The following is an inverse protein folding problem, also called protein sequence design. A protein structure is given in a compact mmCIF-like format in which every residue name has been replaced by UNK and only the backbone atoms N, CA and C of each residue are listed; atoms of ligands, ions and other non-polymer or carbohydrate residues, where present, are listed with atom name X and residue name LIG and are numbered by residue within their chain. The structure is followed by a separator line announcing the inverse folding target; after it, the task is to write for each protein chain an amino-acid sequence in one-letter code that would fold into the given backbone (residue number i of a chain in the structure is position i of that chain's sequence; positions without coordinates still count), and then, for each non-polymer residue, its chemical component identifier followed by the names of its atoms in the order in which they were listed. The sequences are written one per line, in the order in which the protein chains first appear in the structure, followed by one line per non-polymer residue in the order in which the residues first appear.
data_IF_132481818350
#
_entry.id   IF_132481818350
#
_cell.length_a   1.000
_cell.length_b   1.000
_cell.length_c   1.000
_cell.angle_alpha   90.00
_cell.angle_beta   90.00
_cell.angle_gamma   90.00
#
_symmetry.space_group_name_H-M   'P 1'
#
loop_
_entity.id
_entity.type
_entity.pdbx_description
1 polymer ?
#
# COMPACT_ATOMS: atom_id res chain seq x y z
N UNK A 1 -16.26 2.28 -3.89
CA UNK A 1 -15.49 3.17 -4.69
C UNK A 1 -15.06 2.63 -5.72
N UNK A 2 -14.98 2.73 -7.34
CA UNK A 2 -13.83 2.10 -7.92
C UNK A 2 -13.39 3.42 -8.60
N UNK A 3 -11.90 3.31 -7.73
CA UNK A 3 -10.44 4.04 -7.90
C UNK A 3 -10.12 3.90 -9.35
N UNK A 4 -10.85 5.38 -10.04
CA UNK A 4 -9.98 4.82 -11.48
C UNK A 4 -8.81 5.33 -11.93
N UNK A 5 -8.58 4.38 -11.82
CA UNK A 5 -6.65 4.62 -12.23
C UNK A 5 -6.37 5.11 -13.55
N UNK A 6 -5.91 5.96 -13.67
CA UNK A 6 -6.06 6.61 -15.64
C UNK A 6 -4.83 5.85 -16.07
N UNK A 7 -5.50 5.56 -17.56
CA UNK A 7 -4.22 5.13 -18.61
C UNK A 7 -3.36 6.65 -18.33
N UNK A 8 -2.60 6.63 -18.98
CA UNK A 8 -1.44 5.43 -18.83
C UNK A 8 -0.88 4.81 -17.65
N UNK A 9 -1.61 5.04 -16.50
CA UNK A 9 -0.62 4.01 -15.21
C UNK A 9 -1.37 3.36 -14.82
N UNK A 10 -0.14 2.43 -14.52
CA UNK A 10 -0.55 1.20 -13.61
C UNK A 10 0.05 1.75 -12.09
N UNK A 11 -0.70 0.97 -11.18
CA UNK A 11 -0.72 1.75 -9.68
C UNK A 11 -1.30 0.54 -8.93
N UNK A 12 -1.06 -0.07 -7.46
CA UNK A 12 -1.58 -0.95 -7.17
C UNK A 12 -1.65 -0.03 -5.23
N UNK A 13 -2.88 0.09 -4.95
CA UNK A 13 -3.39 0.88 -4.09
C UNK A 13 -3.52 0.12 -2.89
N UNK A 14 -3.93 -0.91 -3.10
CA UNK A 14 -3.80 -1.82 -2.01
C UNK A 14 -2.35 -2.23 -1.60
N UNK A 15 -1.35 -2.27 -2.04
CA UNK A 15 0.22 -2.39 -1.54
C UNK A 15 0.49 -0.91 -1.53
N UNK A 16 -0.10 -0.27 -1.43
CA UNK A 16 0.89 1.30 -1.42
C UNK A 16 0.23 2.78 -1.11
N UNK A 17 -1.26 2.19 -0.86
CA UNK A 17 -2.03 3.75 -0.19
C UNK A 17 -2.52 3.46 0.96
N UNK A 18 -2.26 4.13 2.14
CA UNK A 18 -3.09 4.14 3.55
C UNK A 18 -4.40 4.32 3.61
N UNK A 19 -4.61 5.73 2.76
CA UNK A 19 -5.92 6.13 3.30
C UNK A 19 -6.92 5.31 2.11
N UNK A 20 -6.93 4.79 1.32
CA UNK A 20 -7.38 3.88 0.29
C UNK A 20 -7.84 2.55 1.26
N UNK A 21 -6.82 1.76 2.15
CA UNK A 21 -6.77 0.95 3.44
C UNK A 21 -7.61 1.14 4.04
N UNK A 22 -7.61 2.01 4.91
CA UNK A 22 -8.59 3.05 5.74
C UNK A 22 -10.17 2.80 4.94
N UNK A 23 -10.45 2.77 4.02
CA UNK A 23 -11.73 3.20 3.04
C UNK A 23 -11.99 1.62 2.60
N UNK A 24 -11.07 0.90 2.66
CA UNK A 24 -11.40 -0.49 2.04
C UNK A 24 -11.82 -1.47 3.53
N UNK A 25 -11.43 -0.78 4.71
CA UNK A 25 -11.78 -1.84 6.04
C UNK A 25 -12.87 -1.68 6.36
N UNK A 26 -13.50 -0.61 5.99
CA UNK A 26 -15.10 -0.02 6.45
C UNK A 26 -16.26 -0.99 5.04
N UNK A 27 -15.33 -1.55 4.26
CA UNK A 27 -16.23 -2.56 3.41
C UNK A 27 -16.39 -4.00 3.98
N UNK A 28 -14.81 -4.05 4.07
CA UNK A 28 -14.54 -5.52 4.71
C UNK A 28 -14.64 -5.42 5.89
N UNK A 29 -15.54 -4.88 7.08
CA UNK A 29 -15.82 -5.17 7.85
C UNK A 29 -17.19 -6.16 7.88
N UNK A 30 -18.20 -5.80 6.70
CA UNK A 30 -19.48 -6.50 6.09
C UNK A 30 -19.25 -7.49 5.25
N UNK A 31 -18.37 -7.87 5.29
CA UNK A 31 -17.54 -8.85 3.97
C UNK A 31 -17.45 -10.06 4.50
N UNK A 32 -17.80 -11.42 3.96
CA UNK A 32 -17.57 -12.92 4.40
C UNK A 32 -15.88 -12.99 4.06
N UNK A 33 -14.88 -13.59 5.25
CA UNK A 33 -14.30 -13.53 5.14
C UNK A 33 -12.99 -14.01 4.02
N UNK A 34 -13.71 -15.15 3.19
CA UNK A 34 -12.66 -15.13 2.14
C UNK A 34 -12.96 -14.50 0.95
N UNK A 35 -13.51 -13.57 0.91
CA UNK A 35 -13.87 -12.46 -0.04
C UNK A 35 -12.87 -11.03 0.43
N UNK A 36 -12.62 -11.20 1.59
CA UNK A 36 -11.28 -9.90 2.37
C UNK A 36 -10.18 -11.04 1.86
N UNK A 37 -10.17 -11.98 2.13
CA UNK A 37 -8.66 -12.41 2.01
C UNK A 37 -8.40 -12.24 0.62
N UNK A 38 -9.32 -12.74 -0.67
CA UNK A 38 -8.96 -12.22 -1.98
C UNK A 38 -8.35 -10.95 -2.38
N UNK A 39 -9.26 -10.23 -1.64
CA UNK A 39 -8.71 -8.80 -1.32
C UNK A 39 -7.06 -8.71 -1.36
N UNK A 40 -6.59 -9.41 -0.11
CA UNK A 40 -5.01 -9.02 0.17
C UNK A 40 -4.64 -10.30 -0.18
N UNK A 41 -4.83 -10.50 -1.81
CA UNK A 41 -4.01 -11.13 -2.32
C UNK A 41 -3.25 -9.76 -3.04
N UNK A 42 -3.99 -8.68 -3.29
CA UNK A 42 -3.64 -7.64 -3.74
C UNK A 42 -2.28 -6.70 -3.39
N UNK A 43 -2.05 -7.09 -1.75
CA UNK A 43 -1.24 -6.53 -1.30
C UNK A 43 -0.11 -7.61 -1.64
N UNK A 44 0.10 -8.79 -1.83
CA UNK A 44 1.37 -9.49 -1.91
C UNK A 44 1.68 -10.27 -0.90
N UNK A 45 3.38 -10.08 -0.94
CA UNK A 45 4.11 -11.24 0.41
C UNK A 45 5.58 -10.55 0.83
N UNK A 46 5.50 -9.41 -0.10
CA UNK A 46 6.59 -8.56 0.20
C UNK A 46 6.90 -7.21 1.01
N UNK A 47 8.13 -6.99 1.38
CA UNK A 47 8.25 -5.64 1.71
C UNK A 47 7.94 -4.50 0.33
N UNK A 48 7.14 -3.69 1.70
CA UNK A 48 6.20 -2.57 0.50
C UNK A 48 6.77 -1.34 1.19
N UNK A 49 6.68 -0.31 0.14
CA UNK A 49 6.93 1.32 0.34
C UNK A 49 5.11 1.54 0.43
N UNK A 50 5.15 2.66 1.57
CA UNK A 50 3.14 2.41 1.81
C UNK A 50 3.44 4.08 1.94
N UNK A 51 2.43 4.49 1.47
CA UNK A 51 1.89 6.34 1.47
C UNK A 51 0.85 6.59 2.13
N UNK A 52 1.27 7.06 3.39
CA UNK A 52 0.55 7.70 4.37
C UNK A 52 0.36 9.12 4.12
N UNK A 53 0.44 10.08 3.26
CA UNK A 53 -0.14 11.40 2.75
C UNK A 53 -1.42 11.58 2.26
N UNK A 54 -1.93 12.99 2.74
CA UNK A 54 -3.09 13.06 2.19
C UNK A 54 -4.02 12.73 0.89
N UNK A 55 -2.55 13.36 -0.28
CA UNK A 55 -2.97 12.64 -1.37
C UNK A 55 -4.27 11.69 -1.96
N UNK A 56 -4.83 11.17 -2.53
CA UNK A 56 -5.98 10.34 -2.73
C UNK A 56 -5.29 9.53 -3.91
N UNK A 57 -5.58 8.45 -4.12
CA UNK A 57 -5.04 7.61 -5.75
C UNK A 57 -5.50 8.34 -6.96
N UNK A 58 -6.43 8.85 -7.22
CA UNK A 58 -7.20 9.48 -8.22
C UNK A 58 -5.46 10.79 -8.28
N UNK A 59 -5.99 11.30 -7.50
CA UNK A 59 -5.07 13.09 -7.19
C UNK A 59 -3.17 11.97 -7.76
N UNK A 60 -2.74 11.56 -6.81
CA UNK A 60 -1.47 10.64 -7.59
C UNK A 60 -1.26 10.37 -8.56
N UNK A 61 -2.23 9.70 -9.16
CA UNK A 61 -2.33 9.10 -10.76
C UNK A 61 -2.28 10.12 -11.46
N UNK A 62 -3.23 11.01 -11.63
CA UNK A 62 -2.84 12.31 -11.98
C UNK A 62 -2.42 13.00 -12.14
N UNK A 63 -1.43 13.33 -11.21
CA UNK A 63 -0.14 14.20 -11.02
C UNK A 63 1.13 13.34 -11.61
N UNK A 64 0.87 12.04 -11.28
CA UNK A 64 2.32 11.08 -12.26
C UNK A 64 1.70 11.47 -13.97
N UNK A 65 0.24 11.02 -14.29
CA UNK A 65 0.04 11.31 -15.87
C UNK A 65 0.58 12.72 -16.36
N UNK A 66 0.42 13.69 -15.59
CA UNK A 66 0.32 14.97 -15.96
C UNK A 66 2.10 15.40 -16.08
N UNK A 67 2.78 14.79 -15.04
CA UNK A 67 4.14 14.73 -15.31
C UNK A 67 4.42 14.40 -16.66
N UNK A 68 4.21 13.42 -17.42
CA UNK A 68 4.55 12.85 -18.58
C UNK A 68 3.87 13.71 -19.65
N UNK A 69 2.46 13.92 -19.47
CA UNK A 69 1.86 14.89 -20.30
C UNK A 69 2.19 16.10 -20.91
N UNK A 70 2.79 17.02 -19.75
CA UNK A 70 3.65 18.03 -19.68
C UNK A 70 5.08 18.07 -20.57
N UNK A 71 5.89 16.95 -20.30
CA UNK A 71 6.93 16.71 -21.23
C UNK A 71 6.87 15.66 -22.95
N UNK A 72 5.74 15.69 -23.02
CA UNK A 72 5.51 15.04 -24.76
C UNK A 72 5.30 13.77 -24.34
N UNK A 73 5.53 12.87 -23.28
CA UNK A 73 5.98 11.60 -22.57
C UNK A 73 4.19 11.03 -23.46
N UNK A 74 3.87 10.69 -24.45
CA UNK A 74 2.67 10.55 -24.42
C UNK A 74 2.37 8.40 -25.01
N UNK A 75 3.43 7.77 -24.80
CA UNK A 75 3.54 6.73 -25.56
C UNK A 75 4.78 5.73 -25.36
N UNK A 76 4.26 4.55 -25.45
CA UNK A 76 5.44 3.35 -24.73
C UNK A 76 6.81 3.60 -25.09
N UNK A 77 6.90 3.96 -26.58
CA UNK A 77 8.14 4.61 -26.86
C UNK A 77 8.98 5.07 -26.39
N UNK A 78 8.69 6.78 -26.44
CA UNK A 78 9.06 8.11 -25.76
C UNK A 78 9.44 7.66 -24.38
N UNK A 79 8.47 7.36 -23.80
CA UNK A 79 8.52 6.37 -22.12
C UNK A 79 9.35 5.58 -22.01
N UNK A 80 9.80 4.72 -22.83
CA UNK A 80 11.02 3.85 -22.70
C UNK A 80 12.09 4.38 -22.88
N UNK A 81 12.10 5.00 -24.13
CA UNK A 81 13.39 6.30 -24.28
C UNK A 81 13.65 7.04 -23.21
N UNK A 82 12.36 7.78 -22.01
CA UNK A 82 12.62 8.49 -20.95
C UNK A 82 13.80 8.07 -19.84
N UNK A 83 13.12 6.80 -19.76
CA UNK A 83 13.87 5.51 -18.63
C UNK A 83 15.23 5.42 -18.82
N UNK A 84 15.61 5.01 -20.06
CA UNK A 84 16.68 4.68 -20.51
C UNK A 84 17.93 5.91 -20.14
N UNK A 85 19.31 5.95 -19.53
CA UNK A 85 19.65 4.04 -19.14
C UNK A 85 19.05 3.55 -17.92
N UNK A 86 18.41 4.12 -17.44
CA UNK A 86 17.90 3.34 -16.50
C UNK A 86 16.64 2.55 -16.15
N UNK A 87 16.38 1.21 -15.22
CA UNK A 87 15.49 0.74 -15.27
C UNK A 87 14.20 1.24 -15.07
N UNK A 88 13.98 2.35 -13.73
CA UNK A 88 13.38 3.01 -13.16
C UNK A 88 14.02 4.33 -12.81
N UNK A 89 13.13 5.42 -12.46
CA UNK A 89 13.60 6.96 -12.43
C UNK A 89 12.67 7.55 -11.16
N UNK A 90 13.18 8.21 -10.23
CA UNK A 90 11.97 8.95 -9.26
C UNK A 90 11.78 10.33 -10.16
N UNK A 91 10.04 10.68 -9.81
CA UNK A 91 9.50 11.85 -9.77
C UNK A 91 9.37 12.75 -8.53
N UNK A 92 8.92 13.73 -8.24
CA UNK A 92 8.77 14.84 -7.23
C UNK A 92 7.30 14.87 -7.65
N UNK A 93 6.23 14.63 -6.51
CA UNK A 93 4.82 15.44 -7.03
C UNK A 93 4.46 16.66 -5.92
N UNK A 94 3.18 16.71 -5.71
CA UNK A 94 2.81 18.32 -5.25
C UNK A 94 2.97 18.19 -3.66
N UNK A 95 3.05 17.08 -2.75
CA UNK A 95 3.01 17.17 -1.76
C UNK A 95 4.42 16.64 -1.52
N UNK A 96 5.27 17.27 -2.14
CA UNK A 96 7.10 16.79 -2.18
C UNK A 96 7.20 15.41 -1.96
N UNK A 97 6.53 14.38 -1.68
CA UNK A 97 6.62 12.93 -1.87
C UNK A 97 7.62 12.53 -3.00
N UNK A 98 8.18 11.74 -2.94
CA UNK A 98 9.20 10.69 -4.40
C UNK A 98 8.42 10.12 -4.62
N UNK A 99 8.38 9.44 -5.77
CA UNK A 99 7.45 7.98 -6.57
C UNK A 99 8.60 7.72 -7.91
N UNK A 100 8.60 6.47 -7.57
CA UNK A 100 9.32 5.53 -8.83
C UNK A 100 8.35 4.99 -9.52
N UNK A 101 9.51 5.50 -11.12
CA UNK A 101 8.55 5.29 -11.86
C UNK A 101 9.23 3.91 -12.80
N UNK A 102 8.80 2.93 -13.39
CA UNK A 102 9.39 1.80 -14.05
C UNK A 102 8.17 1.31 -15.49
N UNK A 103 8.99 0.79 -16.12
CA UNK A 103 7.74 -0.32 -17.03
C UNK A 103 6.86 -0.72 -16.81
N UNK A 104 5.06 -0.48 -16.96
CA UNK A 104 4.31 -1.54 -16.56
C UNK A 104 4.30 -2.60 -17.73
N UNK A 105 3.57 -3.93 -17.15
CA UNK A 105 3.57 -4.86 -18.22
C UNK A 105 2.30 -4.70 -18.85
N UNK A 106 1.55 -3.77 -18.84
CA UNK A 106 0.27 -3.63 -19.73
C UNK A 106 0.18 -2.88 -20.89
N UNK A 107 0.19 -2.87 -22.03
CA UNK A 107 0.80 -2.39 -23.53
C UNK A 107 -0.20 -1.16 -22.98
N UNK A 108 -1.23 -0.61 -22.52
CA UNK A 108 -1.79 0.50 -22.40
C UNK A 108 -1.69 1.57 -21.20
N UNK A 109 -1.07 0.21 -19.96
CA UNK A 109 -0.79 1.33 -18.97
C UNK A 109 0.97 0.80 -18.29
N UNK A 110 1.57 1.50 -18.95
CA UNK A 110 3.08 1.06 -19.29
C UNK A 110 3.69 2.18 -18.36
N UNK A 111 3.17 3.05 -17.63
CA UNK A 111 3.70 3.34 -16.34
C UNK A 111 3.49 3.18 -15.55
N UNK A 112 4.10 2.32 -14.51
CA UNK A 112 3.73 1.94 -13.33
C UNK A 112 4.69 2.61 -11.92
N UNK A 113 3.81 2.61 -11.43
CA UNK A 113 4.13 4.17 -9.86
C UNK A 113 4.14 3.28 -8.98
N UNK A 114 5.03 3.52 -7.61
CA UNK A 114 4.84 3.70 -6.09
C UNK A 114 5.72 4.57 -5.58
N UNK A 115 5.36 4.56 -4.02
CA UNK A 115 6.57 5.54 -3.33
C UNK A 115 7.79 5.32 -3.52
N UNK A 116 8.38 6.01 -3.41
CA UNK A 116 9.90 5.75 -3.40
C UNK A 116 10.26 5.69 -1.83
N UNK A 117 11.32 4.80 -1.46
CA UNK A 117 11.74 4.26 -0.16
C UNK A 117 12.55 5.97 0.32
N UNK A 118 11.73 5.52 1.57
CA UNK A 118 12.29 7.09 2.45
C UNK A 118 11.89 8.48 2.19
N UNK A 119 10.77 8.11 0.99
CA UNK A 119 10.02 9.63 0.25
C UNK A 119 9.35 10.15 1.38
N UNK A 120 8.94 11.49 1.65
CA UNK A 120 7.82 12.02 2.40
C UNK A 120 7.07 11.76 2.27
N UNK A 121 5.97 11.57 3.61
CA UNK A 121 4.90 10.64 3.53
C UNK A 121 4.63 9.04 3.28
N UNK A 122 6.39 8.60 3.37
CA UNK A 122 5.95 6.92 2.91
C UNK A 122 7.06 6.10 4.05
N UNK A 123 6.22 5.14 4.68
CA UNK A 123 6.84 4.02 5.72
C UNK A 123 7.08 2.73 4.88
N UNK A 124 7.72 2.09 5.29
CA UNK A 124 8.00 0.52 5.14
C UNK A 124 7.70 -0.37 5.72
N UNK A 125 6.65 -1.43 5.26
CA UNK A 125 6.02 -2.05 5.74
C UNK A 125 6.11 -3.75 5.25
N UNK A 126 6.45 -4.78 5.89
CA UNK A 126 6.05 -5.84 5.60
C UNK A 126 4.78 -6.07 5.38
N UNK A 127 4.44 -7.27 3.81
CA UNK A 127 3.37 -7.17 3.69
C UNK A 127 2.23 -8.61 4.48
N UNK A 128 3.25 -9.32 4.95
CA UNK A 128 2.49 -10.01 6.41
C UNK A 128 2.11 -8.91 7.49
N UNK A 129 3.28 -8.13 8.13
CA UNK A 129 2.35 -7.12 9.27
C UNK A 129 1.31 -6.30 8.79
N UNK A 130 0.96 -5.86 8.06
CA UNK A 130 0.16 -4.90 7.40
C UNK A 130 -0.92 -5.73 7.06
N UNK A 131 -1.24 -7.33 6.40
CA UNK A 131 -2.19 -7.99 6.42
C UNK A 131 -2.86 -8.27 8.03
N UNK A 132 -1.93 -8.48 9.00
CA UNK A 132 -1.77 -8.96 10.70
C UNK A 132 -2.77 -7.58 10.63
N UNK A 133 -2.38 -6.71 10.86
CA UNK A 133 -2.89 -5.36 11.11
C UNK A 133 -4.40 -5.06 10.48
N UNK A 134 -4.83 -5.38 9.37
CA UNK A 134 -5.85 -5.22 8.68
C UNK A 134 -6.86 -6.31 8.97
N UNK A 135 -6.46 -7.77 9.40
CA UNK A 135 -7.18 -8.16 9.98
C UNK A 135 -7.62 -8.07 11.53
N UNK A 136 -7.30 -7.98 11.88
CA UNK A 136 -7.48 -7.14 13.47
C UNK A 136 -8.71 -5.86 13.56
N UNK A 137 -8.30 -4.97 12.27
CA UNK A 137 -8.94 -4.15 11.68
C UNK A 137 -10.50 -4.38 11.76
N UNK A 138 -10.54 -5.53 10.26
CA UNK A 138 -11.58 -5.85 9.78
C UNK A 138 -12.62 -7.01 10.38
N UNK A 139 -11.85 -7.33 12.14
CA UNK A 139 -12.42 -8.38 12.87
C UNK A 139 -12.71 -7.71 14.01
N UNK A 140 -12.85 -6.13 14.28
CA UNK A 140 -12.73 -5.54 15.17
C UNK A 140 -12.20 -5.37 16.69
N UNK A 141 -10.64 -6.31 16.61
CA UNK A 141 -9.91 -7.09 17.79
C UNK A 141 -9.00 -5.79 17.91
N UNK A 142 -9.18 -5.13 19.40
CA UNK A 142 -8.53 -4.13 19.93
C UNK A 142 -7.42 -4.72 20.35
N UNK A 143 -6.10 -4.37 19.95
CA UNK A 143 -5.01 -4.61 20.73
C UNK A 143 -4.50 -2.75 21.52
N UNK A 144 -3.77 -3.06 22.98
CA UNK A 144 -3.37 -1.55 23.56
C UNK A 144 -2.38 -2.52 24.00
N UNK A 145 -1.11 -1.35 24.34
CA UNK A 145 0.41 -1.27 24.80
C UNK A 145 0.17 -2.14 26.34
N UNK A 146 -0.93 -1.88 26.50
CA UNK A 146 -1.72 -2.22 28.46
C UNK A 146 -1.94 -3.85 28.83
N UNK A 147 -2.34 -4.47 27.48
CA UNK A 147 -2.90 -5.74 27.24
C UNK A 147 -1.66 -6.63 27.46
N UNK A 148 -2.17 -7.52 28.02
CA UNK A 148 -1.04 -8.67 28.78
C UNK A 148 -1.16 -9.97 27.62
N UNK A 149 -2.54 -10.10 26.86
CA UNK A 149 -2.61 -11.24 26.13
C UNK A 149 -2.68 -10.65 24.56
N UNK A 150 -2.38 -9.47 23.95
CA UNK A 150 -1.99 -9.04 22.88
C UNK A 150 -1.17 -10.09 22.03
N UNK A 151 -0.15 -10.29 22.36
CA UNK A 151 0.96 -11.74 21.85
C UNK A 151 -0.32 -12.95 21.33
N UNK A 152 -0.87 -13.29 22.05
CA UNK A 152 -1.51 -14.30 21.82
C UNK A 152 -3.16 -14.47 20.98
N UNK A 153 -3.64 -13.04 21.27
CA UNK A 153 -4.60 -12.29 20.11
C UNK A 153 -4.05 -12.57 18.89
N UNK A 154 -2.77 -11.54 18.81
CA UNK A 154 -1.88 -12.03 17.46
C UNK A 154 -1.76 -13.13 16.47
N UNK A 155 -1.37 -13.85 17.38
CA UNK A 155 -0.47 -14.92 16.99
C UNK A 155 -1.87 -16.11 16.34
N UNK A 156 -2.96 -16.01 17.45
CA UNK A 156 -4.54 -16.67 17.38
C UNK A 156 -4.88 -15.93 15.75
N UNK A 157 -4.58 -15.13 15.39
CA UNK A 157 -5.29 -14.50 14.47
C UNK A 157 -4.73 -14.36 12.86
N UNK A 158 -2.86 -14.44 13.24
CA UNK A 158 -1.87 -14.99 12.36
C UNK A 158 -2.02 -16.16 12.02
N UNK A 159 -2.27 -17.34 12.68
CA UNK A 159 -2.89 -18.46 12.50
C UNK A 159 -3.99 -18.93 11.55
N UNK A 160 -5.21 -18.31 12.67
CA UNK A 160 -6.74 -18.79 12.09
C UNK A 160 -6.86 -18.15 10.98
N UNK A 161 -6.01 -16.93 10.27
CA UNK A 161 -6.74 -16.14 9.33
C UNK A 161 -5.92 -15.79 7.90
N UNK A 162 -4.58 -15.74 8.39
CA UNK A 162 -3.63 -15.98 7.56
C UNK A 162 -2.57 -16.50 7.32
N UNK A 163 -2.78 -18.26 8.05
CA UNK A 163 -2.00 -19.28 7.72
C UNK A 163 -0.21 -18.86 8.15
N UNK A 164 -0.13 -17.84 8.72
CA UNK A 164 1.64 -17.37 8.91
C UNK A 164 1.69 -17.63 10.29
N UNK A 165 2.87 -18.48 10.33
CA UNK A 165 3.02 -18.47 11.94
C UNK A 165 3.14 -17.92 12.81
N UNK A 166 3.08 -17.69 14.02
CA UNK A 166 3.71 -17.14 15.34
C UNK A 166 4.39 -16.15 15.72
N UNK A 167 4.30 -15.32 16.11
CA UNK A 167 5.63 -14.28 16.45
C UNK A 167 5.76 -14.29 17.59
N UNK A 168 7.24 -14.60 17.49
CA UNK A 168 7.62 -14.24 19.61
C UNK A 168 7.70 -13.81 20.46
N UNK A 169 7.39 -12.50 19.82
CA UNK A 169 7.30 -11.05 20.76
C UNK A 169 6.39 -10.10 19.97
N UNK A 170 5.85 -9.00 20.44
CA UNK A 170 4.99 -8.05 19.91
C UNK A 170 6.16 -6.50 20.60
N UNK A 171 6.96 -5.83 20.28
CA UNK A 171 7.50 -4.95 21.09
C UNK A 171 6.54 -3.86 20.53
N UNK A 172 6.61 -3.07 21.70
CA UNK A 172 6.17 -1.30 21.59
C UNK A 172 6.62 -0.70 20.40
N UNK A 173 5.96 0.40 19.44
CA UNK A 173 6.47 1.42 18.67
C UNK A 173 7.13 0.42 17.27
N UNK A 174 7.06 -0.60 17.52
CA UNK A 174 7.78 -1.75 15.81
C UNK A 174 6.81 -2.37 15.38
N UNK A 175 7.03 -3.01 13.66
CA UNK A 175 6.06 -3.89 13.55
C UNK A 175 4.65 -3.63 13.30
N UNK A 176 4.05 -4.54 13.95
CA UNK A 176 2.46 -4.47 13.91
C UNK A 176 1.71 -3.64 15.23
N UNK A 177 2.90 -3.49 15.94
CA UNK A 177 2.12 -2.38 16.97
C UNK A 177 2.44 -1.30 16.54
N UNK A 178 3.78 -0.62 15.72
CA UNK A 178 3.74 0.83 15.16
C UNK A 178 2.60 1.00 14.08
N UNK A 179 2.58 -0.08 13.08
CA UNK A 179 1.52 0.01 12.44
C UNK A 179 -0.24 -0.21 12.98
N UNK A 180 -0.08 -0.84 13.85
CA UNK A 180 -1.55 -0.53 14.45
C UNK A 180 -1.97 0.80 14.90
N UNK A 181 -1.09 1.35 16.11
CA UNK A 181 -1.17 2.89 16.01
C UNK A 181 -1.07 3.91 14.89
N UNK A 182 -0.95 3.61 13.81
CA UNK A 182 -1.17 4.22 12.72
C UNK A 182 -2.92 4.12 12.12
N UNK A 183 -2.88 2.67 11.83
CA UNK A 183 -4.49 2.52 11.89
C UNK A 183 -5.35 3.23 13.05
N UNK A 184 -5.12 2.86 14.13
CA UNK A 184 -5.95 3.23 15.32
C UNK A 184 -6.60 4.71 15.36
N UNK A 185 -5.32 5.84 14.51
CA UNK A 185 -5.63 7.27 14.85
C UNK A 185 -6.97 7.47 14.24
N UNK A 186 -7.40 6.96 13.71
CA UNK A 186 -8.48 6.89 12.21
C UNK A 186 -9.78 5.94 12.69
#
# INVERSE_FOLDING_TARGET
MNEKIPVPVTFNPHKHHFQFLLQRIGVWTDMEWENVEHEFLGIGENLLDFYTGDLTVEKICAECAQFFKSRNINDKITFSNWLLPLEYRKIVISDSSEWVIKKGKHPERFIHIHPAKKSPHTIRVRAATLKTVLTLMVCNIAISPQMNDNLLIVNKIRTAYLQFSPIKSLPRGKGIMQLWELFFKF
#
